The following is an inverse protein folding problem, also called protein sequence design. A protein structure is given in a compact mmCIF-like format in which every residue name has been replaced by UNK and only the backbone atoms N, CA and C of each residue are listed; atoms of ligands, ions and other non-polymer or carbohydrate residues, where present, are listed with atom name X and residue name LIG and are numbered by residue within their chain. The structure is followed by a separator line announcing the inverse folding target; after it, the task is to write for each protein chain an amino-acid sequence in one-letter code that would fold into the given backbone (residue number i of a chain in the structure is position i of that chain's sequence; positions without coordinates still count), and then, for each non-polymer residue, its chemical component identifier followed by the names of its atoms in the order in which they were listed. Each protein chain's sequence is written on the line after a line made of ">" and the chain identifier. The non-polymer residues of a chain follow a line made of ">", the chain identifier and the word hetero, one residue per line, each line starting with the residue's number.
data_IF_232425126503
#
_entry.id   IF_232425126503
#
_cell.length_a   1.000
_cell.length_b   1.000
_cell.length_c   1.000
_cell.angle_alpha   90.00
_cell.angle_beta   90.00
_cell.angle_gamma   90.00
#
_symmetry.space_group_name_H-M   'P 1'
#
loop_
_entity.id
_entity.type
_entity.pdbx_description
1 polymer ?
#
# COMPACT_ATOMS: atom_id res chain seq x y z
N UNK A 1 10.78 -20.65 6.26
CA UNK A 1 11.24 -19.25 6.38
C UNK A 1 12.93 -19.85 6.11
N UNK A 2 13.44 -18.29 5.78
CA UNK A 2 15.29 -18.48 5.90
C UNK A 2 15.64 -17.32 6.55
N UNK A 3 16.76 -17.08 7.59
CA UNK A 3 16.84 -16.28 8.45
C UNK A 3 18.27 -16.25 8.07
N UNK A 4 18.75 -14.94 8.27
CA UNK A 4 20.49 -14.95 8.11
C UNK A 4 20.29 -14.04 9.70
N UNK A 5 21.74 -14.53 10.34
CA UNK A 5 22.12 -13.78 11.62
C UNK A 5 23.76 -13.51 11.15
N UNK A 6 23.73 -12.20 11.34
CA UNK A 6 24.91 -11.77 11.22
C UNK A 6 25.60 -11.44 12.77
N UNK A 7 26.51 -12.35 13.10
CA UNK A 7 26.85 -12.31 14.76
C UNK A 7 28.05 -12.99 14.78
N UNK A 8 28.94 -12.31 15.25
CA UNK A 8 30.55 -12.72 15.76
C UNK A 8 30.94 -13.56 16.86
N UNK A 9 29.98 -13.53 17.80
CA UNK A 9 30.03 -14.30 18.97
C UNK A 9 28.94 -15.52 18.95
N UNK A 10 30.09 -16.74 19.20
CA UNK A 10 29.39 -18.10 18.89
C UNK A 10 28.59 -18.44 20.21
N UNK A 11 28.60 -17.42 21.52
CA UNK A 11 27.19 -17.91 22.36
C UNK A 11 26.02 -17.27 22.05
N UNK A 12 26.01 -15.86 21.34
CA UNK A 12 24.76 -14.95 20.77
C UNK A 12 24.33 -16.37 19.88
N UNK A 13 25.38 -16.72 18.96
CA UNK A 13 24.83 -17.66 18.09
C UNK A 13 23.98 -18.90 17.86
N UNK A 14 24.54 -19.64 19.27
CA UNK A 14 24.56 -20.38 19.65
C UNK A 14 22.86 -20.49 20.58
N UNK A 15 22.66 -19.46 20.86
CA UNK A 15 21.27 -18.95 21.76
C UNK A 15 20.28 -18.95 20.56
N UNK A 16 20.37 -18.11 19.42
CA UNK A 16 19.62 -17.89 18.29
C UNK A 16 19.08 -19.00 17.38
N UNK A 17 20.15 -19.84 17.51
CA UNK A 17 20.13 -21.46 17.14
C UNK A 17 18.93 -22.18 17.98
N UNK A 18 18.90 -21.97 18.82
CA UNK A 18 18.37 -23.04 20.07
C UNK A 18 16.91 -22.13 19.62
N UNK A 19 16.89 -21.30 19.80
CA UNK A 19 15.61 -20.21 19.84
C UNK A 19 14.93 -21.19 18.04
N UNK A 20 15.65 -21.37 17.07
CA UNK A 20 14.83 -21.43 15.74
C UNK A 20 14.44 -22.91 16.30
N UNK A 21 15.26 -23.74 16.82
CA UNK A 21 14.93 -25.34 17.26
C UNK A 21 13.82 -25.35 18.41
N UNK A 22 13.94 -24.67 19.04
CA UNK A 22 12.54 -24.58 19.96
C UNK A 22 10.81 -24.18 19.14
N UNK A 23 11.31 -23.01 18.41
CA UNK A 23 10.01 -22.54 17.22
C UNK A 23 9.94 -23.59 16.59
N UNK A 24 10.34 -24.39 15.89
CA UNK A 24 10.36 -25.00 15.32
C UNK A 24 9.73 -26.48 15.35
N UNK A 25 9.92 -26.51 16.77
CA UNK A 25 9.43 -27.95 17.55
C UNK A 25 7.97 -27.86 18.36
N UNK A 26 7.74 -26.45 18.25
CA UNK A 26 6.63 -25.96 18.84
C UNK A 26 5.76 -25.59 17.56
N UNK A 27 6.13 -25.43 16.80
CA UNK A 27 5.44 -24.97 15.10
C UNK A 27 5.79 -25.61 14.44
N UNK A 28 5.67 -27.54 13.62
CA UNK A 28 6.14 -28.18 12.95
C UNK A 28 6.20 -27.83 11.27
N UNK A 29 5.23 -26.81 10.94
CA UNK A 29 4.67 -26.59 9.96
C UNK A 29 5.26 -24.93 9.17
N UNK A 30 6.70 -24.84 9.96
CA UNK A 30 7.07 -23.65 10.01
C UNK A 30 8.46 -23.46 9.48
N UNK A 31 8.87 -24.52 9.91
CA UNK A 31 10.45 -24.82 8.62
C UNK A 31 11.17 -23.62 8.76
N UNK A 32 11.24 -23.21 9.75
CA UNK A 32 12.50 -22.06 9.84
C UNK A 32 13.77 -22.26 9.79
N UNK A 33 15.21 -22.18 8.82
CA UNK A 33 16.26 -22.43 8.84
C UNK A 33 16.74 -20.91 9.03
N UNK A 34 17.92 -21.19 9.52
CA UNK A 34 18.87 -19.99 10.44
C UNK A 34 20.06 -20.30 9.21
N UNK A 35 20.86 -19.18 8.30
CA UNK A 35 22.23 -19.26 8.16
C UNK A 35 22.96 -18.34 9.30
N UNK A 36 24.07 -18.76 9.47
CA UNK A 36 25.14 -17.50 10.42
C UNK A 36 26.17 -16.97 10.09
N UNK A 37 26.50 -15.70 9.39
CA UNK A 37 27.69 -14.91 8.68
C UNK A 37 28.68 -14.26 10.14
N UNK A 38 29.47 -14.35 10.10
CA UNK A 38 30.28 -13.78 11.31
C UNK A 38 31.12 -12.57 11.05
N UNK A 39 31.30 -12.37 9.78
CA UNK A 39 31.77 -11.06 9.13
C UNK A 39 31.13 -10.38 7.59
N UNK A 40 31.05 -8.60 7.97
CA UNK A 40 30.62 -8.33 6.72
C UNK A 40 31.09 -9.20 4.75
N UNK A 41 32.03 -9.94 4.66
CA UNK A 41 32.29 -10.47 3.83
C UNK A 41 31.72 -11.62 2.99
N UNK A 42 31.50 -12.32 4.49
CA UNK A 42 30.38 -13.72 4.32
C UNK A 42 29.07 -13.34 3.65
N UNK A 43 28.19 -11.96 4.16
CA UNK A 43 27.50 -11.68 3.57
C UNK A 43 26.92 -11.28 2.30
N UNK A 44 28.04 -10.23 1.71
CA UNK A 44 27.78 -10.16 0.37
C UNK A 44 28.25 -11.73 -0.72
N UNK A 45 28.57 -12.72 -0.39
CA UNK A 45 28.74 -13.45 -1.36
C UNK A 45 27.09 -14.33 -0.93
N UNK A 46 26.45 -14.27 0.72
CA UNK A 46 25.38 -15.18 0.96
C UNK A 46 23.99 -14.66 0.32
N UNK A 47 24.34 -12.95 -0.09
CA UNK A 47 22.94 -12.47 -0.19
C UNK A 47 22.79 -12.24 -1.82
N UNK A 48 23.63 -12.70 -2.81
CA UNK A 48 23.87 -13.28 -4.57
C UNK A 48 23.86 -14.11 -4.06
N UNK A 49 23.74 -15.39 -3.54
CA UNK A 49 23.50 -16.89 -3.71
C UNK A 49 22.17 -17.00 -3.44
N UNK A 50 21.46 -16.31 -2.68
CA UNK A 50 20.53 -16.94 -1.46
C UNK A 50 19.39 -15.47 -1.31
N UNK A 51 18.12 -16.28 -1.43
CA UNK A 51 17.69 -15.02 -0.43
C UNK A 51 16.27 -15.54 1.16
N UNK A 52 16.65 -14.60 1.83
CA UNK A 52 16.67 -14.50 3.25
C UNK A 52 15.00 -13.55 3.36
N UNK A 53 14.11 -13.92 3.84
CA UNK A 53 13.46 -13.92 4.61
C UNK A 53 13.53 -12.91 5.68
N UNK A 54 14.33 -12.61 6.67
CA UNK A 54 14.41 -12.19 7.30
C UNK A 54 16.39 -12.05 7.68
N UNK A 55 16.39 -10.92 8.00
CA UNK A 55 18.20 -10.76 8.70
C UNK A 55 18.27 -10.50 10.02
N UNK A 56 19.02 -10.48 11.25
CA UNK A 56 19.28 -10.24 12.28
C UNK A 56 20.89 -9.57 12.16
N UNK A 57 21.17 -8.69 13.23
CA UNK A 57 22.68 -7.68 12.73
C UNK A 57 22.92 -7.98 13.99
N UNK A 58 23.65 -8.07 14.76
CA UNK A 58 24.78 -7.17 15.93
C UNK A 58 26.14 -6.10 14.57
N UNK A 59 25.57 -4.54 15.31
CA UNK A 59 26.22 -3.33 15.07
C UNK A 59 28.29 -3.92 15.34
N UNK A 60 28.53 -4.86 15.95
CA UNK A 60 30.34 -5.36 16.74
C UNK A 60 30.28 -6.43 15.91
N UNK A 61 30.87 -6.92 15.11
CA UNK A 61 31.32 -7.97 13.96
C UNK A 61 32.99 -8.11 14.04
N UNK A 62 33.61 -7.48 14.78
CA UNK A 62 34.70 -7.60 15.24
C UNK A 62 35.75 -6.93 16.46
N UNK A 63 36.47 -7.17 16.87
CA UNK A 63 37.41 -6.40 18.18
C UNK A 63 37.80 -5.55 18.13
N UNK A 64 37.67 -5.21 16.86
CA UNK A 64 38.36 -3.52 16.32
C UNK A 64 38.01 -2.33 16.16
N UNK A 65 36.61 -2.64 15.99
CA UNK A 65 35.51 -1.81 14.93
C UNK A 65 34.20 -1.80 15.68
N UNK A 66 33.42 -0.82 16.19
CA UNK A 66 32.27 -1.01 17.13
C UNK A 66 30.80 -0.66 16.27
N UNK A 67 31.16 -0.82 14.79
CA UNK A 67 29.77 -0.29 13.92
C UNK A 67 29.70 -1.10 12.71
N UNK A 68 30.93 -1.95 12.05
CA UNK A 68 31.14 -3.32 10.98
C UNK A 68 29.72 -3.58 10.71
N UNK A 69 28.77 -3.59 11.53
CA UNK A 69 27.22 -3.56 11.19
C UNK A 69 26.92 -2.61 10.50
N UNK A 70 27.05 -1.36 10.23
CA UNK A 70 26.92 -0.42 9.08
C UNK A 70 27.20 -0.80 8.09
N UNK A 71 28.00 -1.18 7.86
CA UNK A 71 28.64 -2.27 6.54
C UNK A 71 27.74 -3.24 6.02
N UNK A 72 27.68 -3.76 6.59
CA UNK A 72 25.94 -4.73 6.32
C UNK A 72 25.09 -4.02 5.71
N UNK A 73 24.75 -3.11 6.81
CA UNK A 73 23.09 -1.79 6.25
C UNK A 73 23.70 -1.38 4.84
N UNK A 74 24.81 -1.19 4.74
CA UNK A 74 25.36 -0.37 3.48
C UNK A 74 25.34 -1.31 2.62
N UNK A 75 25.58 -2.64 2.26
CA UNK A 75 25.61 -3.35 1.45
C UNK A 75 23.71 -3.87 0.76
N UNK A 76 23.23 -4.01 2.01
CA UNK A 76 21.76 -4.48 2.37
C UNK A 76 21.35 -3.36 1.08
N UNK A 77 21.28 -2.14 1.39
CA UNK A 77 21.22 -0.18 0.38
C UNK A 77 21.92 -0.80 -0.97
N UNK A 78 22.94 -0.94 -1.21
CA UNK A 78 23.28 -0.95 -2.49
C UNK A 78 22.49 -2.72 -3.33
N UNK A 79 22.43 -3.41 -2.46
CA UNK A 79 21.50 -4.37 -3.43
C UNK A 79 19.91 -4.18 -3.78
N UNK A 80 19.57 -3.12 -2.91
CA UNK A 80 18.30 -3.10 -2.62
C UNK A 80 17.37 -4.16 -2.22
N UNK A 81 17.62 -4.52 -1.44
CA UNK A 81 17.05 -5.75 -0.89
C UNK A 81 16.19 -5.69 0.31
N UNK A 82 15.01 -5.97 -0.50
CA UNK A 82 13.34 -5.91 0.78
C UNK A 82 13.20 -6.81 1.39
N UNK A 83 14.43 -6.85 2.05
CA UNK A 83 14.45 -8.08 3.18
C UNK A 83 14.20 -7.35 4.74
N UNK A 84 13.22 -8.15 6.00
CA UNK A 84 13.00 -7.66 7.35
C UNK A 84 14.35 -7.63 7.79
N UNK A 85 14.56 -6.15 8.37
CA UNK A 85 15.87 -6.20 9.34
C UNK A 85 15.58 -6.04 10.70
N UNK A 86 16.07 -6.87 11.47
CA UNK A 86 16.10 -6.52 13.18
C UNK A 86 17.87 -6.36 13.37
N UNK A 87 18.05 -5.28 14.09
CA UNK A 87 19.72 -5.01 15.07
C UNK A 87 19.15 -5.41 16.34
N UNK A 88 19.95 -6.16 16.66
CA UNK A 88 20.23 -6.95 17.98
C UNK A 88 21.85 -6.24 18.39
N UNK A 89 21.50 -5.81 19.17
CA UNK A 89 23.44 -5.19 20.00
C UNK A 89 23.47 -4.63 20.92
N UNK A 90 24.53 -4.60 21.81
CA UNK A 90 25.01 -4.00 22.91
C UNK A 90 24.81 -2.14 22.48
N UNK A 91 25.29 -1.67 21.72
CA UNK A 91 25.40 -0.27 20.93
C UNK A 91 24.67 0.32 20.18
N UNK A 92 22.96 0.51 20.35
CA UNK A 92 21.69 0.48 19.52
C UNK A 92 22.27 2.19 19.16
N UNK A 93 23.36 2.96 19.62
CA UNK A 93 23.33 4.45 19.36
C UNK A 93 23.95 4.52 18.00
N UNK A 94 25.14 3.36 17.59
CA UNK A 94 25.73 3.65 16.42
C UNK A 94 24.88 2.89 15.01
N UNK A 95 24.07 2.67 15.42
CA UNK A 95 23.15 2.05 14.35
C UNK A 95 22.91 3.00 13.67
N UNK A 96 22.68 3.02 11.73
CA UNK A 96 22.02 3.45 11.18
C UNK A 96 20.55 3.27 11.20
N UNK A 97 19.86 4.22 11.11
CA UNK A 97 18.57 4.07 10.70
C UNK A 97 17.15 3.83 9.85
N UNK A 98 18.01 4.88 8.39
CA UNK A 98 17.03 5.70 7.29
C UNK A 98 17.45 4.82 6.32
N UNK A 99 17.19 4.49 5.39
CA UNK A 99 17.13 3.91 3.92
C UNK A 99 16.77 2.65 3.68
N UNK A 100 16.43 1.94 4.14
CA UNK A 100 16.65 0.18 4.35
C UNK A 100 15.00 -0.61 5.38
N UNK A 101 15.08 -1.74 5.32
CA UNK A 101 13.86 -1.93 5.49
C UNK A 101 13.98 -2.45 6.94
N UNK A 102 14.31 -1.54 8.21
CA UNK A 102 14.37 -1.64 9.44
C UNK A 102 13.38 -2.09 10.10
N UNK A 103 12.95 -3.16 10.98
CA UNK A 103 11.81 -3.59 11.68
C UNK A 103 12.18 -2.45 13.06
N UNK A 104 13.03 -3.39 13.44
CA UNK A 104 13.54 -2.64 15.15
C UNK A 104 14.76 -2.77 15.27
N UNK A 105 15.22 -1.93 16.59
CA UNK A 105 16.76 -1.97 16.88
C UNK A 105 16.30 -2.48 18.47
N UNK A 106 16.68 -3.45 19.06
CA UNK A 106 16.39 -3.83 20.47
C UNK A 106 18.15 -4.31 20.67
N UNK A 107 18.20 -3.74 22.26
CA UNK A 107 19.27 -3.49 23.10
C UNK A 107 19.81 -5.30 23.66
N UNK A 108 21.06 -5.66 23.46
CA UNK A 108 21.35 -7.31 23.59
C UNK A 108 20.50 -7.10 25.18
N UNK A 109 20.29 -8.39 25.76
CA UNK A 109 18.97 -8.26 26.91
C UNK A 109 17.95 -7.63 27.17
N UNK A 110 17.59 -6.83 26.17
CA UNK A 110 15.76 -6.32 26.44
C UNK A 110 15.00 -7.28 25.63
N UNK A 111 15.53 -8.08 24.81
CA UNK A 111 14.72 -9.26 24.04
C UNK A 111 15.02 -10.42 23.85
N UNK A 112 14.87 -11.58 23.75
CA UNK A 112 14.94 -12.72 23.67
C UNK A 112 14.89 -13.32 21.55
N UNK A 113 15.61 -13.92 21.15
CA UNK A 113 15.69 -14.23 19.80
C UNK A 113 14.60 -15.18 19.68
N UNK A 114 13.40 -16.07 20.07
CA UNK A 114 12.82 -16.28 20.20
C UNK A 114 11.40 -15.63 19.89
N UNK A 115 11.63 -14.26 20.16
CA UNK A 115 10.55 -13.18 20.25
C UNK A 115 10.76 -12.33 18.66
N UNK A 116 12.13 -12.53 18.45
CA UNK A 116 12.53 -12.21 17.06
C UNK A 116 12.33 -12.91 16.29
N UNK A 117 12.09 -14.37 16.37
CA UNK A 117 11.67 -15.07 15.33
C UNK A 117 10.21 -15.15 15.23
N UNK A 118 9.37 -14.94 16.12
CA UNK A 118 8.07 -14.90 15.92
C UNK A 118 7.57 -13.58 15.29
N UNK A 119 8.25 -12.39 15.34
CA UNK A 119 7.91 -11.35 14.72
C UNK A 119 8.34 -11.39 12.98
N UNK A 120 9.41 -11.96 13.16
CA UNK A 120 10.03 -12.69 11.31
C UNK A 120 8.88 -13.61 10.27
N UNK A 121 8.31 -14.08 11.76
CA UNK A 121 7.02 -15.73 11.34
C UNK A 121 6.04 -14.93 11.27
N UNK A 122 5.41 -13.89 11.75
CA UNK A 122 4.61 -12.98 11.20
C UNK A 122 4.62 -12.32 9.98
N UNK A 123 5.58 -11.72 9.96
CA UNK A 123 5.81 -11.01 8.60
C UNK A 123 5.65 -11.90 7.37
N UNK A 124 6.39 -13.14 7.61
CA UNK A 124 6.20 -13.95 6.35
C UNK A 124 5.25 -14.64 6.13
N UNK A 125 4.43 -14.73 7.45
CA UNK A 125 3.24 -15.23 6.90
C UNK A 125 1.91 -14.06 6.45
N UNK A 126 2.11 -12.64 6.32
CA UNK A 126 1.58 -12.07 5.44
C UNK A 126 1.95 -12.39 4.03
N UNK A 127 2.60 -13.20 3.65
CA UNK A 127 3.68 -13.67 2.14
C UNK A 127 4.22 -11.87 2.06
N UNK A 128 4.51 -11.09 2.83
CA UNK A 128 5.18 -9.63 2.04
C UNK A 128 6.68 -10.12 1.68
N UNK A 129 7.55 -11.25 2.19
CA UNK A 129 8.91 -11.42 1.49
C UNK A 129 8.69 -12.53 0.40
N UNK A 130 7.20 -13.36 0.00
CA UNK A 130 6.78 -14.34 -1.31
C UNK A 130 6.61 -12.90 -2.28
N UNK A 131 6.07 -11.98 -2.28
CA UNK A 131 5.68 -11.08 -2.91
C UNK A 131 7.00 -10.18 -3.38
N UNK A 132 7.69 -9.35 -2.67
CA UNK A 132 8.45 -8.68 -2.76
C UNK A 132 10.01 -8.65 -2.43
N UNK A 133 10.06 -10.16 -2.15
CA UNK A 133 11.52 -10.13 -2.04
C UNK A 133 12.16 -10.25 -3.24
N UNK A 134 13.56 -10.62 -3.33
CA UNK A 134 14.34 -10.36 -4.20
C UNK A 134 14.21 -11.65 -5.56
N UNK A 135 13.11 -12.54 -5.23
CA UNK A 135 12.66 -13.58 -5.84
C UNK A 135 11.47 -13.81 -5.65
N UNK A 136 10.55 -12.87 -5.58
CA UNK A 136 9.23 -12.72 -4.91
C UNK A 136 8.09 -12.92 -6.45
N UNK A 137 6.98 -12.80 -6.11
CA UNK A 137 6.05 -12.94 -7.03
C UNK A 137 6.10 -11.55 -7.87
N UNK A 138 6.17 -10.67 -7.76
CA UNK A 138 6.41 -9.09 -8.34
C UNK A 138 7.78 -9.38 -9.34
N UNK A 139 8.84 -9.68 -8.88
CA UNK A 139 10.09 -10.08 -9.69
C UNK A 139 10.39 -10.64 -10.66
N UNK A 140 9.38 -12.21 -10.31
CA UNK A 140 8.63 -13.32 -11.91
C UNK A 140 7.82 -12.86 -12.63
N UNK A 141 6.96 -12.08 -11.77
CA UNK A 141 6.08 -11.26 -13.25
C UNK A 141 6.86 -10.24 -14.02
N UNK A 142 7.59 -9.41 -13.43
CA UNK A 142 8.71 -8.38 -13.95
C UNK A 142 9.41 -9.03 -15.34
N UNK A 143 9.91 -9.94 -14.87
CA UNK A 143 10.59 -10.73 -15.80
C UNK A 143 10.04 -11.43 -16.73
N UNK A 144 9.10 -12.13 -16.34
CA UNK A 144 7.90 -12.66 -17.73
C UNK A 144 7.55 -10.85 -18.82
N UNK A 145 6.92 -10.18 -17.77
CA UNK A 145 6.83 -9.10 -18.75
C UNK A 145 7.66 -8.74 -19.75
N UNK A 146 9.05 -8.76 -19.17
CA UNK A 146 10.34 -8.01 -20.10
C UNK A 146 11.21 -9.06 -21.04
N UNK A 147 10.66 -10.39 -20.53
CA UNK A 147 11.11 -11.37 -22.02
C UNK A 147 9.47 -11.34 -22.85
N UNK A 148 8.80 -11.42 -22.70
CA UNK A 148 7.24 -12.16 -23.22
C UNK A 148 6.64 -10.74 -23.85
N UNK A 149 7.24 -9.25 -23.13
CA UNK A 149 5.89 -8.30 -23.83
C UNK A 149 7.01 -7.51 -24.30
N UNK A 150 7.67 -6.63 -23.75
CA UNK A 150 8.54 -5.79 -23.58
C UNK A 150 9.72 -5.69 -25.01
N UNK A 151 10.26 -6.60 -24.68
CA UNK A 151 11.40 -7.14 -25.78
C UNK A 151 10.83 -7.24 -27.10
N UNK A 152 10.06 -8.05 -26.68
CA UNK A 152 9.19 -8.44 -28.37
C UNK A 152 8.64 -7.25 -29.09
N UNK A 153 7.93 -6.52 -28.52
CA UNK A 153 7.30 -5.16 -29.10
C UNK A 153 8.17 -4.09 -29.30
N UNK A 154 9.68 -4.00 -28.72
CA UNK A 154 10.59 -3.31 -29.30
C UNK A 154 11.47 -3.65 -30.27
N UNK A 155 11.84 -4.94 -30.40
CA UNK A 155 12.56 -5.41 -31.81
C UNK A 155 11.06 -5.59 -32.77
N UNK A 156 9.66 -5.72 -32.99
CA UNK A 156 8.91 -5.50 -33.81
C UNK A 156 9.16 -4.07 -34.31
N UNK A 157 9.28 -3.81 -35.53
CA UNK A 157 9.23 -2.47 -36.52
C UNK A 157 9.99 -1.48 -35.96
N UNK A 158 11.52 -1.94 -36.06
CA UNK A 158 12.50 -1.34 -35.74
C UNK A 158 13.07 0.14 -37.10
N UNK A 159 12.26 -0.02 -38.27
CA UNK A 159 12.06 1.27 -38.97
C UNK A 159 10.40 1.80 -38.75
N UNK A 160 9.62 1.83 -38.28
CA UNK A 160 8.63 2.42 -38.64
C UNK A 160 8.39 4.01 -37.13
N UNK A 161 7.96 4.88 -37.28
CA UNK A 161 7.90 6.01 -37.06
C UNK A 161 7.20 6.09 -35.89
N UNK A 162 5.97 5.28 -35.84
CA UNK A 162 5.07 4.30 -35.06
C UNK A 162 5.57 3.54 -34.40
N UNK A 163 6.91 3.42 -34.23
CA UNK A 163 6.86 1.90 -33.40
C UNK A 163 7.77 2.85 -31.43
N UNK A 164 8.06 2.67 -30.61
CA UNK A 164 8.48 2.73 -29.90
C UNK A 164 10.02 2.95 -29.81
N UNK A 165 10.24 3.09 -30.56
CA UNK A 165 12.08 3.17 -31.41
C UNK A 165 12.04 4.47 -31.71
N UNK A 166 10.93 4.98 -32.66
CA UNK A 166 10.27 5.76 -33.45
C UNK A 166 10.24 6.73 -32.65
N UNK A 167 8.88 6.83 -31.63
CA UNK A 167 8.68 7.77 -30.02
C UNK A 167 9.93 8.06 -29.81
N UNK A 168 11.16 6.94 -29.44
CA UNK A 168 12.54 7.28 -28.56
C UNK A 168 13.12 8.19 -29.14
N UNK A 169 13.04 8.13 -30.32
CA UNK A 169 14.17 9.26 -31.63
C UNK A 169 13.44 10.63 -31.36
N UNK A 170 12.27 10.80 -31.26
CA UNK A 170 11.22 12.06 -31.16
C UNK A 170 11.52 12.26 -29.86
N UNK A 171 10.96 11.61 -28.78
CA UNK A 171 11.55 11.78 -27.40
C UNK A 171 11.42 11.02 -26.14
N UNK A 172 12.89 11.20 -26.23
CA UNK A 172 13.09 9.44 -24.95
C UNK A 172 12.44 9.89 -23.88
N UNK A 173 12.02 11.09 -22.90
CA UNK A 173 11.52 11.16 -21.91
C UNK A 173 10.05 10.83 -21.89
N UNK A 174 9.73 11.15 -23.03
CA UNK A 174 8.20 10.95 -22.30
C UNK A 174 8.30 9.62 -22.92
N UNK A 175 9.10 8.71 -24.20
CA UNK A 175 8.96 7.37 -24.24
C UNK A 175 9.24 6.57 -23.35
N UNK A 176 10.43 6.82 -22.17
CA UNK A 176 10.44 6.08 -20.71
C UNK A 176 9.21 6.36 -20.27
N UNK A 177 8.78 7.32 -19.95
CA UNK A 177 7.55 7.36 -19.37
C UNK A 177 6.66 6.42 -19.65
N UNK A 178 6.20 6.56 -21.17
CA UNK A 178 5.10 5.74 -21.54
C UNK A 178 5.48 4.05 -21.44
N UNK A 179 6.73 3.73 -21.46
CA UNK A 179 7.26 2.65 -21.50
C UNK A 179 6.71 2.20 -20.48
N UNK A 180 6.80 2.97 -18.49
CA UNK A 180 6.79 2.37 -17.65
C UNK A 180 5.46 2.22 -17.55
N UNK A 181 4.45 3.10 -18.09
CA UNK A 181 2.90 3.20 -17.75
C UNK A 181 2.36 1.38 -18.64
N UNK A 182 3.34 1.12 -19.41
CA UNK A 182 3.06 0.10 -20.74
C UNK A 182 3.49 -1.15 -19.39
N UNK A 183 4.41 -1.29 -19.07
CA UNK A 183 5.03 -2.05 -18.59
C UNK A 183 3.96 -2.22 -17.20
N UNK A 184 3.66 -1.04 -15.96
CA UNK A 184 2.40 -1.19 -14.93
C UNK A 184 1.38 -1.85 -15.38
N UNK A 185 0.66 -1.63 -16.72
CA UNK A 185 -0.45 -1.97 -17.11
C UNK A 185 -0.12 -3.90 -17.26
N UNK A 186 0.79 -4.43 -17.33
CA UNK A 186 0.99 -5.37 -18.35
C UNK A 186 1.17 -6.18 -16.64
N UNK A 187 1.69 -5.44 -15.73
CA UNK A 187 1.93 -6.19 -14.20
C UNK A 187 0.36 -5.97 -13.58
N UNK A 188 -0.18 -4.99 -13.19
CA UNK A 188 -1.54 -5.01 -13.24
C UNK A 188 -2.25 -6.15 -13.55
N UNK A 189 -2.25 -6.27 -14.69
CA UNK A 189 -3.33 -7.72 -15.46
C UNK A 189 -2.83 -8.63 -15.28
N UNK A 190 -1.66 -9.19 -14.92
CA UNK A 190 -0.90 -10.22 -14.39
C UNK A 190 -1.88 -10.79 -13.31
N UNK A 191 -1.75 -9.71 -12.37
CA UNK A 191 -1.80 -9.81 -10.98
C UNK A 191 -3.75 -9.72 -10.57
N UNK A 192 -4.03 -8.65 -11.54
CA UNK A 192 -5.90 -8.87 -11.52
C UNK A 192 -6.15 -10.11 -11.82
N UNK A 193 -6.26 -10.86 -11.50
CA UNK A 193 -6.88 -12.50 -11.66
C UNK A 193 -7.58 -12.87 -10.55
N UNK A 194 -7.22 -12.31 -9.23
CA UNK A 194 -8.09 -13.03 -8.23
C UNK A 194 -9.76 -12.84 -7.98
N UNK A 195 -10.89 -13.08 -7.90
CA UNK A 195 -12.35 -13.50 -7.83
C UNK A 195 -11.99 -12.80 -6.18
N UNK A 196 -11.45 -13.29 -5.23
CA UNK A 196 -11.55 -13.26 -4.36
C UNK A 196 -12.40 -11.93 -3.69
N UNK A 197 -12.63 -12.36 -2.66
CA UNK A 197 -13.24 -10.84 -1.58
C UNK A 197 -11.85 -9.87 -0.97
N UNK A 198 -11.69 -8.79 -1.73
CA UNK A 198 -10.89 -8.05 -0.95
C UNK A 198 -11.38 -7.64 0.10
N UNK A 199 -9.85 -7.12 1.12
CA UNK A 199 -9.96 -6.72 2.59
C UNK A 199 -10.05 -5.50 2.60
N UNK A 200 -10.46 -4.97 3.69
CA UNK A 200 -11.19 -2.76 3.51
C UNK A 200 -9.38 -2.35 3.25
N UNK A 201 -8.52 -2.94 3.86
CA UNK A 201 -7.25 -1.78 3.46
C UNK A 201 -7.02 -1.83 1.71
N UNK A 202 -7.17 -2.64 0.95
CA UNK A 202 -7.44 -2.57 -0.46
C UNK A 202 -7.79 -1.53 -0.94
N UNK A 203 -8.86 -0.53 -0.20
CA UNK A 203 -9.82 0.38 -0.72
C UNK A 203 -8.91 1.64 -0.93
N UNK A 204 -8.06 1.53 0.14
CA UNK A 204 -7.45 2.86 0.31
C UNK A 204 -5.81 2.90 0.02
N UNK A 205 -4.96 3.69 -0.47
CA UNK A 205 -3.78 4.09 -0.63
C UNK A 205 -3.16 5.03 0.71
N UNK A 206 -2.25 4.19 1.68
CA UNK A 206 -1.64 4.53 2.56
C UNK A 206 -0.19 3.83 3.04
N UNK A 207 0.53 4.86 3.53
CA UNK A 207 -0.02 6.49 3.74
C UNK A 207 -0.06 7.33 2.23
N UNK A 208 -0.39 8.50 2.10
CA UNK A 208 -0.50 9.00 0.89
C UNK A 208 0.54 9.40 0.44
N UNK A 209 0.96 9.30 -1.15
CA UNK A 209 2.61 8.73 -1.36
C UNK A 209 3.13 10.12 -1.71
N UNK A 210 1.65 11.35 -1.82
CA UNK A 210 2.68 12.71 -1.31
C UNK A 210 1.21 13.70 -1.33
N UNK A 211 1.00 14.93 -0.83
CA UNK A 211 0.42 15.80 -0.63
C UNK A 211 -0.46 16.14 -1.59
N UNK A 212 -0.42 15.81 -3.05
CA UNK A 212 -0.98 16.63 -3.79
C UNK A 212 -2.49 15.72 -3.85
N UNK A 213 -3.59 16.90 -3.86
CA UNK A 213 -5.30 16.39 -3.89
C UNK A 213 -5.41 16.00 -5.26
N UNK A 214 -6.16 14.70 -5.35
CA UNK A 214 -6.67 14.31 -6.64
C UNK A 214 -7.82 13.57 -6.35
N UNK A 215 -8.51 13.39 -7.35
CA UNK A 215 -9.48 12.60 -7.25
C UNK A 215 -9.82 11.43 -6.18
N UNK A 216 -10.66 11.35 -5.61
CA UNK A 216 -10.62 9.86 -4.68
C UNK A 216 -9.48 10.50 -2.80
N UNK A 217 -8.91 11.48 -3.16
CA UNK A 217 -8.37 11.84 -1.69
C UNK A 217 -9.56 12.30 -0.62
N UNK A 218 -9.18 11.50 0.25
CA UNK A 218 -9.91 11.61 1.19
C UNK A 218 -9.18 13.10 2.38
N UNK A 219 -9.67 14.21 2.69
CA UNK A 219 -9.45 15.21 3.11
C UNK A 219 -10.53 15.40 4.63
N UNK A 220 -9.55 15.57 5.70
CA UNK A 220 -10.29 16.28 6.97
C UNK A 220 -10.06 18.32 7.14
N UNK A 221 -11.29 18.53 7.45
CA UNK A 221 -11.55 19.93 7.76
C UNK A 221 -11.11 20.07 8.71
N UNK A 222 -9.77 21.20 8.78
CA UNK A 222 -8.64 21.77 9.84
C UNK A 222 -9.70 22.10 10.80
N UNK A 223 -10.86 22.80 10.96
CA UNK A 223 -12.09 23.29 12.29
C UNK A 223 -12.87 22.20 12.78
N UNK A 224 -13.32 21.05 12.17
CA UNK A 224 -13.64 20.33 12.57
C UNK A 224 -13.44 18.17 12.20
N UNK A 225 -14.06 17.67 12.94
CA UNK A 225 -14.28 16.18 12.59
C UNK A 225 -14.73 15.97 11.60
N UNK A 226 -14.76 16.45 10.55
CA UNK A 226 -15.90 16.20 9.51
C UNK A 226 -14.71 16.10 7.98
N UNK A 227 -15.18 14.88 7.57
CA UNK A 227 -13.96 14.14 6.53
C UNK A 227 -14.71 14.04 4.84
N UNK A 228 -14.04 14.46 3.94
CA UNK A 228 -14.81 14.79 2.45
C UNK A 228 -13.68 13.67 1.36
N UNK A 229 -14.41 13.61 0.45
CA UNK A 229 -14.40 12.70 -0.54
C UNK A 229 -13.78 13.61 -2.06
N UNK A 230 -12.70 13.84 -2.45
CA UNK A 230 -12.48 15.17 -3.96
C UNK A 230 -13.07 14.33 -4.98
N UNK A 231 -14.16 14.99 -5.66
CA UNK A 231 -14.72 14.03 -6.62
C UNK A 231 -14.46 14.51 -7.78
N UNK A 232 -14.17 16.18 -8.28
CA UNK A 232 -13.42 16.48 -9.15
C UNK A 232 -12.55 15.40 -10.16
N UNK A 233 -13.66 15.82 -11.80
CA UNK A 233 -12.98 14.82 -12.67
C UNK A 233 -11.33 15.25 -12.70
N UNK A 234 -10.62 13.81 -12.78
CA UNK A 234 -8.95 14.05 -12.99
C UNK A 234 -8.46 15.04 -13.34
N UNK A 235 -9.14 15.06 -14.84
CA UNK A 235 -8.29 15.77 -15.86
C UNK A 235 -8.79 17.27 -15.48
N UNK A 236 -9.45 17.71 -14.15
CA UNK A 236 -9.64 18.89 -13.80
C UNK A 236 -8.88 19.60 -13.03
N UNK A 237 -8.16 18.59 -12.16
CA UNK A 237 -7.01 18.49 -11.33
C UNK A 237 -5.55 18.66 -11.96
N UNK A 238 -5.36 18.34 -13.13
CA UNK A 238 -4.06 18.23 -13.89
C UNK A 238 -3.47 19.52 -14.12
N UNK A 239 -2.13 19.67 -13.20
CA UNK A 239 -1.97 21.09 -13.37
C UNK A 239 -1.20 21.31 -14.69
N UNK A 240 -1.10 22.52 -15.43
CA UNK A 240 -0.23 22.66 -16.62
C UNK A 240 0.93 23.23 -16.35
N UNK A 241 1.98 23.15 -17.82
CA UNK A 241 2.91 23.43 -17.58
C UNK A 241 3.14 25.31 -17.10
N UNK A 242 2.64 25.49 -17.38
CA UNK A 242 2.19 27.39 -16.96
C UNK A 242 2.01 27.25 -15.20
N UNK A 243 1.98 26.56 -14.26
CA UNK A 243 0.98 26.52 -13.58
C UNK A 243 -0.51 26.53 -13.24
N UNK A 244 -0.85 25.85 -12.21
CA UNK A 244 -2.43 25.91 -11.68
C UNK A 244 -3.57 24.71 -12.74
N UNK A 245 -4.30 24.51 -12.36
CA UNK A 245 -5.22 23.63 -12.56
C UNK A 245 -6.43 23.76 -13.40
N UNK A 246 -6.88 23.43 -14.24
CA UNK A 246 -8.14 23.83 -15.25
C UNK A 246 -9.09 24.12 -14.89
N UNK A 247 -9.47 23.95 -13.79
CA UNK A 247 -11.03 24.23 -12.41
C UNK A 247 -10.09 25.58 -11.44
N UNK A 248 -10.52 26.13 -11.19
CA UNK A 248 -10.43 27.13 -9.74
C UNK A 248 -11.37 26.63 -9.09
N UNK A 249 -12.17 25.73 -8.64
CA UNK A 249 -12.77 25.26 -7.51
C UNK A 249 -13.06 23.56 -7.54
N UNK A 250 -12.66 23.33 -6.14
CA UNK A 250 -12.53 21.79 -5.96
C UNK A 250 -14.19 20.99 -5.44
N UNK A 251 -14.50 19.90 -5.80
CA UNK A 251 -15.77 19.37 -5.58
C UNK A 251 -15.23 18.53 -4.61
N UNK A 252 -16.04 18.99 -3.35
CA UNK A 252 -15.60 17.72 -1.92
C UNK A 252 -17.40 17.06 -1.90
N UNK A 253 -17.66 16.20 -1.13
CA UNK A 253 -18.10 15.39 -0.75
C UNK A 253 -18.20 15.28 0.66
N UNK A 254 -19.36 15.15 1.31
CA UNK A 254 -19.17 15.15 3.06
C UNK A 254 -18.98 13.56 2.77
N UNK A 255 -18.15 12.89 3.87
CA UNK A 255 -18.09 11.16 4.81
C UNK A 255 -18.64 11.47 5.75
N UNK A 256 -19.67 11.17 6.27
CA UNK A 256 -20.85 10.90 6.92
C UNK A 256 -20.09 9.64 8.07
N UNK A 257 -20.24 9.31 9.46
CA UNK A 257 -20.30 8.68 10.23
C UNK A 257 -21.51 7.75 9.72
N UNK A 258 -21.64 6.15 10.21
CA UNK A 258 -22.63 5.25 10.11
C UNK A 258 -23.89 5.67 10.50
N UNK A 259 -23.20 6.22 12.40
CA UNK A 259 -23.90 6.46 13.60
C UNK A 259 -25.21 8.02 13.15
N UNK A 260 -24.35 8.29 12.12
CA UNK A 260 -25.35 9.77 11.86
C UNK A 260 -25.97 9.57 10.71
N UNK A 261 -26.30 8.76 9.68
CA UNK A 261 -26.74 8.21 8.70
C UNK A 261 -28.12 7.62 9.64
N UNK A 262 -27.74 6.69 10.77
CA UNK A 262 -28.77 6.22 11.62
C UNK A 262 -29.22 6.56 12.81
N UNK A 263 -29.27 7.71 13.20
CA UNK A 263 -29.87 8.15 14.33
C UNK A 263 -30.26 7.38 15.72
N UNK A 264 -31.40 6.88 14.98
CA UNK A 264 -32.71 6.10 15.43
C UNK A 264 -31.58 4.20 16.17
N UNK A 265 -30.71 4.16 15.48
CA UNK A 265 -30.48 2.38 15.80
C UNK A 265 -29.94 2.98 17.28
N UNK A 266 -30.39 1.34 18.32
CA UNK A 266 -29.57 1.83 18.80
C UNK A 266 -28.35 0.31 19.00
N UNK A 267 -27.32 0.90 18.96
CA UNK A 267 -26.23 0.77 18.28
C UNK A 267 -25.88 -0.41 19.41
N UNK A 268 -26.09 -0.43 21.22
CA UNK A 268 -25.86 -1.60 21.68
C UNK A 268 -26.24 -2.53 21.44
N UNK A 269 -28.08 -2.64 21.08
CA UNK A 269 -28.65 -4.01 20.36
C UNK A 269 -29.44 -3.81 19.28
N UNK A 270 -28.96 -3.84 18.14
CA UNK A 270 -29.34 -3.69 16.67
C UNK A 270 -30.27 -5.00 16.47
N UNK A 271 -31.40 -4.57 16.20
CA UNK A 271 -32.36 -5.58 15.96
C UNK A 271 -32.14 -6.35 14.14
N UNK A 272 -32.70 -7.27 14.11
CA UNK A 272 -32.34 -8.15 12.82
C UNK A 272 -32.59 -7.36 11.83
N UNK A 273 -33.85 -6.86 11.95
CA UNK A 273 -33.86 -5.44 10.48
C UNK A 273 -32.97 -4.47 10.30
N UNK A 274 -32.44 -3.54 11.41
CA UNK A 274 -31.43 -2.70 11.50
C UNK A 274 -30.03 -3.61 11.04
N UNK A 275 -29.64 -4.45 11.25
CA UNK A 275 -28.84 -5.56 10.71
C UNK A 275 -28.87 -5.73 9.30
N UNK A 276 -30.01 -5.99 8.34
CA UNK A 276 -30.23 -6.07 6.87
C UNK A 276 -29.61 -4.97 6.44
N UNK A 277 -30.57 -3.33 7.09
CA UNK A 277 -30.08 -2.35 6.52
C UNK A 277 -28.37 -1.58 6.25
N UNK A 278 -27.77 -1.92 7.41
CA UNK A 278 -26.45 -2.22 7.95
C UNK A 278 -25.59 -2.53 6.41
N UNK A 279 -26.71 -4.10 6.45
CA UNK A 279 -26.20 -5.12 5.22
C UNK A 279 -25.99 -4.95 3.84
N UNK A 280 -27.28 -3.88 3.60
CA UNK A 280 -27.46 -3.46 2.49
C UNK A 280 -26.38 -1.93 2.06
N UNK A 281 -26.69 -1.02 2.99
CA UNK A 281 -25.41 -0.10 2.94
C UNK A 281 -23.82 -0.64 2.40
N UNK A 282 -22.71 -1.39 3.46
CA UNK A 282 -21.88 -1.75 2.89
C UNK A 282 -21.79 -2.68 1.64
N UNK A 283 -23.10 -2.78 1.30
CA UNK A 283 -23.15 -3.45 0.25
C UNK A 283 -23.18 -2.72 -0.84
N UNK A 284 -23.72 -1.24 -0.24
CA UNK A 284 -23.83 0.10 -1.52
C UNK A 284 -25.10 -0.28 -2.15
N UNK A 285 -26.15 -1.26 -1.95
CA UNK A 285 -27.71 -0.95 -2.34
C UNK A 285 -28.76 -0.44 -1.33
N UNK A 286 -28.53 0.13 -0.62
CA UNK A 286 -29.44 0.36 0.11
C UNK A 286 -30.15 2.05 -0.19
N UNK A 287 -29.09 3.09 -0.65
CA UNK A 287 -29.55 4.14 -1.48
C UNK A 287 -28.48 4.26 -2.48
N UNK A 288 -29.02 4.72 -3.70
CA UNK A 288 -28.22 5.66 -4.75
C UNK A 288 -27.25 6.39 -4.57
N UNK A 289 -27.46 7.11 -3.33
CA UNK A 289 -26.61 8.34 -3.20
C UNK A 289 -25.94 7.69 -1.92
N UNK A 290 -25.80 7.25 -1.18
CA UNK A 290 -24.66 6.44 -0.31
C UNK A 290 -23.66 5.70 -1.05
N UNK A 291 -22.41 6.05 -0.78
CA UNK A 291 -21.07 5.19 -0.89
C UNK A 291 -20.48 4.79 0.31
N UNK A 292 -20.42 3.27 0.73
CA UNK A 292 -19.63 3.12 2.25
C UNK A 292 -18.27 2.94 2.01
N UNK A 293 -17.31 3.38 2.62
CA UNK A 293 -16.22 3.43 2.94
C UNK A 293 -15.82 2.61 4.28
N UNK A 294 -15.42 1.45 4.17
CA UNK A 294 -14.42 0.89 5.52
C UNK A 294 -13.61 1.38 6.10
N UNK A 295 -13.57 0.82 7.50
CA UNK A 295 -12.94 1.29 8.61
C UNK A 295 -11.72 0.43 8.66
N UNK A 296 -10.75 1.08 8.60
CA UNK A 296 -9.47 0.20 8.89
C UNK A 296 -8.38 0.55 10.24
N UNK A 297 -7.29 0.44 10.20
CA UNK A 297 -6.54 0.71 11.48
C UNK A 297 -6.10 2.26 11.35
N UNK A 298 -5.74 2.50 10.08
CA UNK A 298 -5.51 3.93 9.80
C UNK A 298 -6.99 4.77 9.39
N UNK A 299 -7.68 4.45 9.35
CA UNK A 299 -8.82 5.42 8.62
C UNK A 299 -10.11 4.98 9.36
N UNK A 300 -11.09 5.79 10.08
CA UNK A 300 -12.36 5.39 10.46
C UNK A 300 -13.49 4.82 9.62
N UNK A 301 -13.10 4.44 8.68
CA UNK A 301 -14.05 5.27 7.81
C UNK A 301 -15.59 6.28 7.55
N UNK A 302 -16.73 5.44 6.67
CA UNK A 302 -17.99 6.20 7.02
C UNK A 302 -18.88 5.94 5.82
N UNK A 303 -19.58 6.87 5.24
CA UNK A 303 -20.29 7.09 4.39
C UNK A 303 -20.53 8.20 3.30
N UNK A 304 -19.79 8.33 2.11
CA UNK A 304 -19.86 9.39 1.36
C UNK A 304 -21.30 9.31 0.54
N UNK A 305 -22.02 11.02 1.08
CA UNK A 305 -23.44 11.07 0.79
C UNK A 305 -23.52 11.95 -0.23
N UNK A 306 -23.60 11.38 -1.45
CA UNK A 306 -23.77 12.13 -2.83
C UNK A 306 -24.57 13.48 -2.73
N UNK A 307 -25.35 13.16 -2.27
CA UNK A 307 -26.12 14.77 -1.26
C UNK A 307 -25.78 15.77 -0.76
N UNK A 308 -24.35 15.87 -0.56
CA UNK A 308 -23.68 16.82 0.63
C UNK A 308 -22.58 17.23 -0.62
N UNK A 309 -22.90 17.72 -1.25
CA UNK A 309 -21.54 18.66 -2.26
C UNK A 309 -21.65 20.02 -1.57
N UNK A 310 -20.00 20.58 -1.75
CA UNK A 310 -19.54 21.46 -1.26
C UNK A 310 -18.87 21.90 -2.65
N UNK A 311 -18.44 23.25 -2.42
CA UNK A 311 -17.66 23.76 -3.65
C UNK A 311 -16.75 24.59 -3.35
N UNK A 312 -15.14 24.35 -3.01
CA UNK A 312 -14.45 25.48 -2.37
C UNK A 312 -13.56 26.33 -3.79
N UNK A 313 -13.10 26.90 -3.52
CA UNK A 313 -11.77 28.11 -4.13
C UNK A 313 -10.34 26.68 -4.30
N UNK A 314 -9.91 26.41 -5.15
CA UNK A 314 -8.43 25.87 -4.93
C UNK A 314 -7.89 26.11 -4.53
N UNK A 315 -7.53 27.65 -4.00
CA UNK A 315 -6.19 28.61 -3.37
C UNK A 315 -7.19 28.64 -1.51
N UNK A 316 -8.24 27.85 -1.53
CA UNK A 316 -9.11 27.78 0.07
C UNK A 316 -8.47 26.47 0.72
N UNK A 317 -8.48 25.34 -0.35
CA UNK A 317 -8.58 23.94 0.08
C UNK A 317 -7.31 23.89 1.22
N UNK A 318 -6.11 24.03 0.79
CA UNK A 318 -5.26 24.31 1.77
C UNK A 318 -4.96 24.97 2.89
N UNK A 319 -5.83 25.53 3.38
CA UNK A 319 -5.67 26.22 4.30
C UNK A 319 -7.12 25.87 4.88
N UNK A 320 -8.15 25.53 4.70
CA UNK A 320 -9.38 24.59 5.96
C UNK A 320 -9.50 23.29 5.75
N UNK A 321 -8.28 22.73 4.71
CA UNK A 321 -8.54 21.27 4.67
C UNK A 321 -6.93 20.82 5.43
N UNK A 322 -7.09 19.35 5.29
CA UNK A 322 -5.44 18.96 6.03
C UNK A 322 -4.66 18.35 4.31
N UNK A 323 -3.47 18.12 4.31
CA UNK A 323 -3.57 17.40 3.48
C UNK A 323 -4.01 16.27 3.37
N UNK A 324 -4.12 14.80 2.38
CA UNK A 324 -4.71 13.73 2.08
C UNK A 324 -4.34 13.25 3.30
N UNK A 325 -5.49 12.36 3.65
CA UNK A 325 -5.20 11.13 4.86
C UNK A 325 -5.26 10.24 4.60
N UNK A 326 -5.67 9.84 3.16
CA UNK A 326 -5.80 8.44 2.68
C UNK A 326 -6.04 9.27 1.10
N UNK A 327 -5.98 8.49 0.18
CA UNK A 327 -6.56 8.38 -1.25
C UNK A 327 -7.25 6.76 -1.43
N UNK A 328 -8.71 7.35 -2.59
CA UNK A 328 -9.26 6.05 -2.54
C UNK A 328 -8.59 5.07 -3.79
N UNK A 329 -7.96 3.50 -3.94
CA UNK A 329 -7.33 3.04 -4.83
C UNK A 329 -8.12 2.96 -6.29
N UNK A 330 -6.85 2.78 -7.30
CA UNK A 330 -7.85 3.08 -8.38
C UNK A 330 -8.75 2.22 -8.73
N UNK A 331 -8.79 0.47 -8.30
CA UNK A 331 -9.94 -0.45 -8.79
C UNK A 331 -11.57 0.45 -8.23
N UNK A 332 -11.38 1.07 -6.87
CA UNK A 332 -12.49 1.09 -6.12
C UNK A 332 -13.06 2.40 -6.21
N UNK A 333 -12.00 3.41 -6.87
CA UNK A 333 -12.73 4.95 -7.39
C UNK A 333 -13.23 5.08 -8.93
N UNK A 334 -12.96 4.08 -8.99
CA UNK A 334 -14.00 3.73 -10.53
C UNK A 334 -15.51 3.99 -9.99
N UNK A 335 -15.41 3.27 -9.34
CA UNK A 335 -17.02 2.68 -8.80
C UNK A 335 -17.65 3.88 -8.38
N UNK A 336 -17.12 4.36 -6.94
CA UNK A 336 -17.72 5.95 -6.68
C UNK A 336 -18.01 6.45 -7.61
N UNK A 337 -16.99 6.93 -8.61
CA UNK A 337 -17.14 7.58 -9.28
C UNK A 337 -18.26 7.72 -10.32
N UNK A 338 -18.59 6.50 -10.58
CA UNK A 338 -19.71 5.82 -11.65
C UNK A 338 -20.78 6.18 -10.60
N UNK A 339 -21.17 5.60 -9.82
CA UNK A 339 -22.20 5.73 -8.86
C UNK A 339 -22.53 7.28 -8.55
N UNK A 340 -21.87 7.95 -8.24
CA UNK A 340 -21.78 10.03 -8.33
C UNK A 340 -22.27 10.21 -9.15
N UNK A 341 -21.92 9.85 -10.61
CA UNK A 341 -22.13 10.71 -11.58
C UNK A 341 -23.86 9.73 -12.51
N UNK A 342 -23.49 8.74 -12.23
CA UNK A 342 -24.85 8.08 -12.17
C UNK A 342 -26.19 8.51 -11.38
N UNK A 343 -25.75 8.83 -9.82
CA UNK A 343 -26.76 9.51 -8.85
C UNK A 343 -27.38 11.18 -9.67
N UNK A 344 -26.26 11.83 -9.92
CA UNK A 344 -26.36 13.05 -9.98
C UNK A 344 -27.06 13.20 -12.11
N UNK A 345 -27.21 12.25 -12.74
CA UNK A 345 -27.51 12.11 -14.36
C UNK A 345 -28.84 11.87 -13.79
N UNK A 346 -29.54 11.14 -12.91
CA UNK A 346 -30.71 10.82 -12.34
C UNK A 346 -32.13 12.00 -13.07
N UNK A 347 -33.00 11.93 -14.19
CA UNK A 347 -33.55 12.97 -14.80
C UNK A 347 -35.12 12.50 -13.69
N UNK A 348 -35.94 12.85 -12.82
CA UNK A 348 -36.85 13.68 -12.23
C UNK A 348 -38.12 12.75 -12.78
N UNK A 349 -38.56 11.18 -13.00
CA UNK A 349 -39.93 11.39 -13.55
C UNK A 349 -41.26 12.04 -12.96
N UNK A 350 -42.24 12.98 -12.94
CA UNK A 350 -42.80 13.39 -12.45
C UNK A 350 -43.92 12.03 -11.66
N UNK A 351 -44.62 11.84 -10.82
CA UNK A 351 -45.79 11.26 -10.68
C UNK A 351 -46.57 11.52 -11.41
N UNK A 352 -47.07 10.14 -12.20
CA UNK A 352 -48.51 10.50 -12.34
C UNK A 352 -49.39 10.04 -11.63
N UNK A 353 -50.68 10.60 -11.64
CA UNK A 353 -51.92 9.81 -10.05
C UNK A 353 -52.62 9.09 -11.23
N UNK A 354 -52.35 7.83 -10.83
CA UNK A 354 -52.83 6.63 -11.67
C UNK A 354 -54.45 6.40 -10.99
N UNK A 355 -54.54 7.27 -9.80
CA UNK A 355 -55.88 7.44 -9.49
C UNK A 355 -57.33 7.88 -10.37
N UNK A 356 -56.43 8.78 -11.05
CA UNK A 356 -57.37 9.27 -12.16
C UNK A 356 -57.95 8.58 -13.16
N UNK A 357 -57.10 7.53 -13.70
CA UNK A 357 -57.38 6.25 -14.47
C UNK A 357 -58.52 5.03 -13.79
N UNK A 358 -58.19 4.82 -12.55
CA UNK A 358 -58.71 3.69 -12.07
C UNK A 358 -60.59 4.00 -11.63
N UNK A 359 -61.15 5.04 -12.18
CA UNK A 359 -62.46 5.28 -12.07
C UNK A 359 -62.96 4.99 -13.11
#
# INVERSE_FOLDING_TARGET
>A
MKLLLVEDDEQDQKICGNAVNDFNSENPTANISLEICCCVNEVESKLKDECFDGIIIDMKLSSEKADEGNQVIQELKKMLSRIPVVIMTGTPDVAEREDFPLVSIYRKGEVEYLELIKEFWHIYRTGLTKIMGGRGTIEEKLTTIFIDNLLPILKKNLSEQNSWIGYAKMDSDRTEKALLRYALNHLIHHLDNDISRCYPEEMYIYPPMNSRINTGSILKHNNSEQHYIVMNPACDLAERTNGGCKTDRALLVEIQTIESIFPNFDWKKLSKNNIGILKDTYRNNKELYYHWLPKTFFYSGGVVNFRRISTYAERDISHLFSSPIAQISPPFLKDIVSRFSSYYARQGQPDIDVNIDMN
#
